data_IF_421133991054
#
_entry.id   IF_421133991054
#
_cell.length_a   1.000
_cell.length_b   1.000
_cell.length_c   1.000
_cell.angle_alpha   90.00
_cell.angle_beta   90.00
_cell.angle_gamma   90.00
#
_symmetry.space_group_name_H-M   'P 1'
#
loop_
_entity.id
_entity.type
_entity.pdbx_description
1 polymer ?
#
# COMPACT_ATOMS: atom_id res chain seq x y z
N UNK A 1 32.31 9.11 21.12
CA UNK A 1 32.57 9.43 20.31
C UNK A 1 31.17 10.13 19.62
N UNK A 2 30.88 11.11 18.39
CA UNK A 2 29.86 10.85 17.79
C UNK A 2 28.70 12.33 18.37
N UNK A 3 29.43 13.49 19.47
CA UNK A 3 28.81 14.20 20.04
C UNK A 3 27.83 14.90 19.20
N UNK A 4 28.27 15.60 17.80
CA UNK A 4 27.73 16.15 16.51
C UNK A 4 26.72 15.34 16.03
N UNK A 5 25.39 15.41 15.91
CA UNK A 5 24.29 14.56 15.27
C UNK A 5 24.42 14.48 14.24
N UNK A 6 24.02 16.03 13.99
CA UNK A 6 24.52 16.44 12.19
C UNK A 6 25.61 15.59 11.28
N UNK A 7 26.55 15.18 11.69
CA UNK A 7 27.79 15.31 11.19
C UNK A 7 28.22 13.19 11.61
N UNK A 8 27.27 12.84 12.74
CA UNK A 8 27.88 11.37 13.01
C UNK A 8 27.71 10.29 12.08
N UNK A 9 26.77 10.55 11.39
CA UNK A 9 26.41 9.22 10.04
C UNK A 9 27.78 9.15 9.73
N UNK A 10 28.59 10.49 8.95
CA UNK A 10 29.83 9.97 8.24
C UNK A 10 30.89 8.95 8.63
N UNK A 11 30.80 9.33 9.93
CA UNK A 11 31.80 7.90 11.09
C UNK A 11 31.11 6.81 10.52
N UNK A 12 30.07 6.75 10.40
CA UNK A 12 29.50 5.28 10.45
C UNK A 12 29.18 4.78 9.22
N UNK A 13 29.13 5.67 8.28
CA UNK A 13 29.36 5.23 6.58
C UNK A 13 30.76 4.90 6.50
N UNK A 14 31.87 5.79 6.87
CA UNK A 14 33.45 5.23 6.53
C UNK A 14 33.51 3.31 7.15
N UNK A 15 33.16 3.48 8.56
CA UNK A 15 32.97 2.23 9.38
C UNK A 15 32.30 0.95 8.39
N UNK A 16 31.24 1.05 8.05
CA UNK A 16 30.32 0.36 6.88
C UNK A 16 31.25 0.12 5.48
N UNK A 17 31.77 0.96 5.33
CA UNK A 17 32.60 0.82 4.15
C UNK A 17 34.02 -0.13 4.42
N UNK A 18 34.78 -0.21 5.83
CA UNK A 18 35.84 -0.40 5.99
C UNK A 18 35.24 -2.46 6.28
N UNK A 19 34.50 -2.55 7.10
CA UNK A 19 33.78 -3.92 7.12
C UNK A 19 33.67 -4.22 6.04
N UNK A 20 33.07 -3.53 5.06
CA UNK A 20 32.37 -4.16 3.34
C UNK A 20 34.23 -4.68 2.98
N UNK A 21 35.11 -3.74 3.13
CA UNK A 21 36.36 -4.30 2.42
C UNK A 21 37.12 -5.42 2.95
N UNK A 22 36.79 -5.36 4.26
CA UNK A 22 37.58 -6.61 5.13
C UNK A 22 37.21 -7.86 5.01
N UNK A 23 36.28 -7.77 4.35
CA UNK A 23 35.30 -9.40 4.69
C UNK A 23 35.76 -9.57 2.95
N UNK A 24 35.80 -9.01 2.09
CA UNK A 24 36.37 -9.48 0.96
C UNK A 24 37.24 -9.83 0.37
N UNK A 25 38.27 -9.27 1.11
CA UNK A 25 39.97 -9.38 1.03
C UNK A 25 40.32 -10.56 1.72
N UNK A 26 39.58 -11.39 2.75
CA UNK A 26 40.43 -12.05 3.74
C UNK A 26 39.59 -13.39 3.26
N UNK A 27 39.02 -13.67 2.26
CA UNK A 27 38.96 -15.26 1.49
C UNK A 27 37.84 -15.70 3.12
N UNK A 28 37.39 -15.22 3.80
CA UNK A 28 36.72 -15.52 5.02
C UNK A 28 35.33 -15.62 4.74
N UNK A 29 33.58 -16.25 4.79
CA UNK A 29 32.13 -16.41 4.42
C UNK A 29 32.36 -14.42 4.58
N UNK A 30 31.88 -14.51 3.72
CA UNK A 30 31.42 -12.66 3.98
C UNK A 30 30.09 -12.65 4.61
N UNK A 31 30.34 -11.48 5.33
CA UNK A 31 29.25 -11.45 6.11
C UNK A 31 28.64 -10.18 5.69
N UNK A 32 29.03 -9.01 5.10
CA UNK A 32 28.37 -8.01 4.89
C UNK A 32 28.15 -7.81 2.72
N UNK A 33 27.26 -8.04 2.70
CA UNK A 33 27.41 -8.54 0.69
C UNK A 33 27.02 -6.94 0.37
N UNK A 34 26.53 -6.49 1.13
CA UNK A 34 26.15 -5.07 0.43
C UNK A 34 25.39 -3.95 1.86
N UNK A 35 26.38 -2.21 1.40
CA UNK A 35 25.93 -1.31 2.52
C UNK A 35 25.34 -0.83 1.51
N UNK A 36 24.29 0.57 3.04
CA UNK A 36 23.51 1.19 2.35
C UNK A 36 23.59 2.20 3.61
N UNK A 37 21.87 3.47 3.28
CA UNK A 37 21.51 3.79 3.84
C UNK A 37 20.12 4.15 3.94
N UNK A 38 19.54 5.06 5.31
CA UNK A 38 17.85 4.38 5.78
C UNK A 38 17.56 6.14 5.81
N UNK A 39 16.26 6.30 4.99
CA UNK A 39 15.68 8.09 5.63
C UNK A 39 16.96 9.00 5.51
N UNK A 40 17.59 8.65 4.03
CA UNK A 40 18.08 10.01 3.90
C UNK A 40 17.63 10.97 2.70
N UNK A 41 17.56 12.04 2.86
CA UNK A 41 17.13 12.84 1.97
C UNK A 41 18.11 13.39 0.76
N UNK A 42 17.74 13.93 -0.03
CA UNK A 42 18.53 13.95 -1.48
C UNK A 42 19.47 14.71 -1.33
N UNK A 43 20.03 15.71 -0.15
CA UNK A 43 20.96 16.67 0.12
C UNK A 43 21.84 15.28 1.15
N UNK A 44 21.47 14.68 1.65
CA UNK A 44 22.00 13.85 2.58
C UNK A 44 22.79 12.46 1.73
N UNK A 45 21.91 12.45 0.16
CA UNK A 45 22.62 10.99 -0.49
C UNK A 45 23.86 11.92 -1.11
N UNK A 46 23.49 12.94 -1.64
CA UNK A 46 24.25 13.89 -2.24
C UNK A 46 25.50 14.13 -1.98
N UNK A 47 25.55 14.47 -0.57
CA UNK A 47 26.73 14.23 0.81
C UNK A 47 27.55 12.71 0.85
N UNK A 48 26.50 12.27 1.05
CA UNK A 48 27.64 10.50 1.00
C UNK A 48 28.09 10.16 -0.05
N UNK A 49 27.71 10.16 -1.42
CA UNK A 49 28.00 10.08 -2.55
C UNK A 49 29.38 10.54 -2.80
N UNK A 50 29.20 12.12 -2.36
CA UNK A 50 31.07 12.68 -2.18
C UNK A 50 31.75 12.37 -1.03
N UNK A 51 31.28 11.95 -0.16
CA UNK A 51 32.70 11.31 0.82
C UNK A 51 32.95 10.01 0.44
N UNK A 52 31.83 9.14 -0.25
CA UNK A 52 31.77 7.60 0.03
C UNK A 52 33.26 6.97 -0.96
N UNK A 53 34.02 6.45 -0.56
CA UNK A 53 34.81 5.52 -1.26
C UNK A 53 33.94 4.14 -2.06
N UNK A 54 32.97 3.84 -1.22
CA UNK A 54 32.34 2.88 -1.76
C UNK A 54 30.76 3.34 -1.77
N UNK A 55 30.46 3.34 -3.34
CA UNK A 55 28.71 3.75 -3.61
C UNK A 55 27.89 3.02 -2.24
N UNK A 56 26.68 3.52 -1.96
CA UNK A 56 25.91 3.19 -1.41
C UNK A 56 25.05 1.97 -2.51
N UNK A 57 24.30 0.69 -2.03
CA UNK A 57 24.28 0.15 -3.03
C UNK A 57 22.26 0.27 -2.74
N UNK A 58 21.97 0.33 -1.75
CA UNK A 58 20.72 0.40 -1.35
C UNK A 58 20.65 1.78 -0.75
N UNK A 59 19.49 2.61 -0.72
CA UNK A 59 18.81 3.64 0.23
C UNK A 59 17.02 2.69 1.09
N UNK A 60 17.28 2.82 2.09
CA UNK A 60 15.86 2.24 2.48
C UNK A 60 14.94 3.25 2.65
N UNK A 61 13.75 3.60 2.27
CA UNK A 61 12.63 4.96 2.24
C UNK A 61 11.49 4.83 2.48
N UNK A 62 10.51 5.69 2.76
CA UNK A 62 9.06 5.64 3.02
C UNK A 62 8.83 5.60 1.77
N UNK A 63 7.39 4.68 1.27
CA UNK A 63 7.27 4.49 -0.01
C UNK A 63 6.42 6.29 -0.34
N UNK A 64 6.43 6.42 0.88
CA UNK A 64 5.74 8.28 0.33
C UNK A 64 6.71 8.94 -1.15
N UNK A 65 8.41 9.07 -0.68
CA UNK A 65 9.42 9.17 -1.32
C UNK A 65 9.03 8.76 -2.69
N UNK A 66 8.69 7.73 -3.31
CA UNK A 66 8.46 6.88 -4.45
C UNK A 66 7.44 7.52 -5.00
N UNK A 67 5.91 8.63 -4.25
CA UNK A 67 5.83 9.53 -5.14
C UNK A 67 5.72 10.91 -4.86
N UNK A 68 6.23 11.09 -4.14
CA UNK A 68 6.31 12.18 -3.84
C UNK A 68 7.84 13.14 -3.81
N UNK A 69 9.06 12.60 -4.24
CA UNK A 69 10.12 13.24 -3.94
C UNK A 69 10.48 12.10 -5.52
N UNK A 70 10.44 12.74 -6.78
CA UNK A 70 10.86 12.45 -8.19
C UNK A 70 12.03 12.79 -8.12
N UNK A 71 12.72 13.62 -7.77
CA UNK A 71 13.99 14.31 -7.91
C UNK A 71 15.33 13.42 -6.72
N UNK A 72 14.89 13.01 -5.44
CA UNK A 72 15.16 11.64 -5.02
C UNK A 72 15.23 10.69 -5.99
N UNK A 73 14.24 10.29 -6.22
CA UNK A 73 14.14 8.77 -7.27
C UNK A 73 14.83 8.80 -8.34
N UNK A 74 15.05 10.29 -9.29
CA UNK A 74 16.05 10.06 -10.16
C UNK A 74 17.11 9.88 -10.01
N UNK A 75 17.61 10.58 -8.80
CA UNK A 75 19.02 10.38 -8.30
C UNK A 75 19.55 9.37 -7.66
N UNK A 76 18.84 8.33 -7.72
CA UNK A 76 19.01 6.76 -6.67
C UNK A 76 19.49 6.38 -7.98
N UNK A 77 18.19 6.27 -8.82
CA UNK A 77 18.84 5.47 -10.24
C UNK A 77 19.74 5.94 -11.21
N UNK A 78 19.91 7.62 -11.23
CA UNK A 78 21.17 8.12 -11.96
C UNK A 78 22.60 7.03 -11.14
N UNK A 79 22.64 6.78 -10.01
CA UNK A 79 23.24 6.25 -9.43
C UNK A 79 23.79 4.95 -9.08
N UNK A 80 22.84 4.30 -9.67
CA UNK A 80 22.38 2.76 -9.69
C UNK A 80 22.19 2.02 -8.11
N UNK A 81 21.58 3.23 -7.12
CA UNK A 81 20.94 2.83 -6.08
C UNK A 81 19.65 2.30 -6.28
N UNK A 82 19.76 1.15 -5.56
CA UNK A 82 18.46 0.39 -5.19
C UNK A 82 17.61 1.24 -4.39
N UNK A 83 16.56 1.71 -4.94
CA UNK A 83 15.54 2.12 -3.24
C UNK A 83 14.62 1.15 -2.96
N UNK A 84 14.49 0.66 -1.33
CA UNK A 84 13.86 0.12 -0.93
C UNK A 84 12.85 0.64 -0.35
N UNK A 85 11.33 0.20 -0.59
CA UNK A 85 10.07 0.74 0.35
C UNK A 85 9.87 0.14 1.47
N UNK A 86 9.94 0.93 2.58
CA UNK A 86 9.08 0.37 3.71
C UNK A 86 7.93 1.60 4.04
N UNK A 87 7.00 0.88 5.14
CA UNK A 87 5.37 1.61 4.94
C UNK A 87 4.08 1.44 4.23
N UNK A 88 4.70 0.22 3.15
CA UNK A 88 3.79 0.06 2.17
C UNK A 88 2.47 -0.33 2.80
N UNK A 89 2.27 -1.10 3.72
CA UNK A 89 0.87 -1.58 4.37
C UNK A 89 0.33 -0.90 5.34
N UNK A 90 0.98 0.32 5.90
CA UNK A 90 0.42 1.12 7.23
C UNK A 90 0.13 2.26 6.49
N UNK A 91 1.06 2.56 5.56
CA UNK A 91 0.99 4.07 4.90
C UNK A 91 -0.18 3.99 3.91
N UNK A 92 -0.15 3.05 3.10
CA UNK A 92 -1.18 3.02 1.90
C UNK A 92 -2.42 2.10 1.83
N UNK A 93 -2.31 1.02 2.56
CA UNK A 93 -3.21 -0.29 2.59
C UNK A 93 -4.40 0.20 3.74
N UNK A 94 -3.73 0.49 4.75
CA UNK A 94 -4.76 0.58 6.25
C UNK A 94 -5.03 2.21 6.00
N UNK A 95 -4.57 2.93 4.78
CA UNK A 95 -5.51 3.96 5.13
C UNK A 95 -6.50 4.23 4.23
N UNK A 96 -7.25 3.32 3.87
CA UNK A 96 -8.44 2.78 3.52
C UNK A 96 -9.18 3.45 3.36
N UNK A 97 -9.56 3.57 5.13
CA UNK A 97 -10.83 4.58 5.65
C UNK A 97 -10.95 6.01 5.13
N UNK A 98 -9.56 6.90 5.19
CA UNK A 98 -8.99 8.10 4.69
C UNK A 98 -9.46 8.73 3.22
N UNK A 99 -8.91 7.32 2.67
CA UNK A 99 -9.35 7.75 1.16
C UNK A 99 -10.04 6.47 0.53
N UNK A 100 -11.20 6.63 0.81
CA UNK A 100 -12.02 5.64 0.41
C UNK A 100 -12.20 5.30 -0.92
N UNK A 101 -12.19 6.30 -2.13
CA UNK A 101 -12.81 6.02 -3.32
C UNK A 101 -11.20 6.02 -4.14
N UNK A 102 -10.11 6.09 -3.41
CA UNK A 102 -8.95 5.84 -3.95
C UNK A 102 -8.68 4.25 -3.78
N UNK A 103 -9.05 4.17 -2.75
CA UNK A 103 -9.05 2.11 -2.14
C UNK A 103 -9.63 1.77 -3.08
N UNK A 104 -11.29 1.95 -3.31
CA UNK A 104 -11.93 1.39 -3.99
C UNK A 104 -11.53 1.37 -5.58
N UNK A 105 -10.58 2.91 -6.11
CA UNK A 105 -10.27 2.65 -7.50
C UNK A 105 -8.92 1.44 -7.56
N UNK A 106 -8.32 1.02 -6.41
CA UNK A 106 -7.17 -0.08 -6.40
C UNK A 106 -8.32 -1.37 -6.37
N UNK A 107 -9.73 -1.73 -5.84
CA UNK A 107 -10.24 -2.82 -6.13
C UNK A 107 -11.04 -2.94 -7.41
N UNK A 108 -10.69 -2.22 -8.05
CA UNK A 108 -11.77 -2.16 -9.41
C UNK A 108 -10.63 -2.85 -10.58
N UNK A 109 -9.06 -1.53 -10.20
CA UNK A 109 -8.31 -2.33 -11.03
C UNK A 109 -7.59 -3.95 -11.00
N UNK A 110 -8.09 -4.59 -9.17
CA UNK A 110 -7.51 -6.21 -9.50
C UNK A 110 -8.78 -6.70 -9.67
N UNK A 111 -10.09 -6.44 -10.22
CA UNK A 111 -11.32 -6.83 -10.98
C UNK A 111 -10.82 -6.79 -12.73
N UNK A 112 -10.17 -5.59 -12.58
CA UNK A 112 -10.06 -5.49 -14.23
C UNK A 112 -8.91 -6.73 -15.04
N UNK A 113 -8.12 -6.61 -13.72
CA UNK A 113 -6.98 -8.21 -14.51
C UNK A 113 -7.18 -9.59 -13.69
N UNK A 114 -8.31 -9.50 -12.98
CA UNK A 114 -8.74 -10.83 -13.13
C UNK A 114 -9.43 -11.66 -13.94
N UNK A 115 -10.50 -10.45 -14.53
CA UNK A 115 -10.99 -11.31 -15.94
C UNK A 115 -9.91 -11.35 -17.41
N UNK A 116 -8.56 -11.23 -17.24
CA UNK A 116 -7.74 -11.34 -18.10
C UNK A 116 -6.80 -12.40 -17.75
N UNK A 117 -6.91 -12.91 -16.37
CA UNK A 117 -6.39 -14.20 -15.37
C UNK A 117 -7.32 -15.36 -15.59
N UNK A 118 -6.60 -16.60 -15.26
CA UNK A 118 -7.43 -17.73 -15.34
C UNK A 118 -8.33 -17.52 -14.54
N UNK A 119 -9.66 -18.21 -14.41
CA UNK A 119 -10.88 -18.24 -13.74
C UNK A 119 -10.46 -18.97 -11.87
N UNK A 120 -11.10 -18.03 -11.72
CA UNK A 120 -11.15 -18.41 -9.91
C UNK A 120 -9.62 -17.87 -9.25
N UNK A 121 -8.35 -17.06 -10.31
CA UNK A 121 -7.19 -16.21 -9.96
C UNK A 121 -8.12 -14.53 -8.81
N UNK A 122 -7.31 -14.39 -7.80
CA UNK A 122 -7.95 -13.18 -6.76
C UNK A 122 -6.14 -12.13 -7.09
N UNK A 123 -6.95 -11.49 -7.16
CA UNK A 123 -5.71 -9.97 -7.01
C UNK A 123 -6.36 -8.81 -5.32
N UNK A 124 -5.64 -9.13 -4.58
CA UNK A 124 -5.93 -8.26 -3.46
C UNK A 124 -5.07 -6.98 -3.54
N UNK A 125 -5.82 -5.86 -2.84
CA UNK A 125 -5.17 -4.46 -3.21
C UNK A 125 -3.96 -4.52 -2.95
N UNK A 126 -3.26 -5.31 -1.89
CA UNK A 126 -2.01 -4.98 -1.14
C UNK A 126 -1.29 -6.19 -1.91
N UNK A 127 -1.60 -6.86 -2.81
CA UNK A 127 -1.13 -7.50 -4.06
C UNK A 127 -0.60 -6.54 -5.21
N UNK A 128 -1.71 -5.84 -5.61
CA UNK A 128 -1.30 -4.78 -6.67
C UNK A 128 -0.40 -3.83 -6.66
N UNK A 129 -0.40 -3.35 -5.35
CA UNK A 129 0.43 -2.24 -4.69
C UNK A 129 1.67 -2.36 -4.85
N UNK A 130 2.02 -4.07 -3.86
CA UNK A 130 3.09 -4.37 -3.86
C UNK A 130 3.79 -5.01 -5.26
N UNK A 131 3.13 -5.35 -5.65
CA UNK A 131 3.39 -5.46 -7.63
C UNK A 131 3.81 -4.72 -8.41
N UNK A 132 2.98 -3.28 -8.10
CA UNK A 132 3.27 -1.94 -8.77
C UNK A 132 4.59 -1.56 -8.68
N UNK A 133 4.57 -1.52 -7.21
CA UNK A 133 6.34 -1.31 -6.89
C UNK A 133 7.56 -1.89 -7.43
N UNK A 134 7.32 -3.37 -7.51
CA UNK A 134 8.04 -4.16 -7.93
C UNK A 134 8.40 -3.97 -9.34
N UNK A 135 7.29 -3.93 -9.89
CA UNK A 135 7.26 -3.47 -12.18
C UNK A 135 8.23 -1.79 -12.39
N UNK A 136 7.95 -1.42 -11.11
CA UNK A 136 8.52 -0.53 -11.12
C UNK A 136 10.46 0.10 -10.59
N UNK A 137 10.83 -1.51 -10.91
CA UNK A 137 12.04 -1.42 -9.86
C UNK A 137 12.01 -1.39 -8.45
N UNK A 138 11.16 -1.10 -7.36
CA UNK A 138 11.39 -0.82 -6.47
C UNK A 138 11.38 -2.06 -5.39
N UNK A 139 12.47 -1.96 -4.69
CA UNK A 139 12.56 -3.14 -3.52
C UNK A 139 11.49 -3.28 -2.47
N UNK A 140 10.63 -3.72 -2.02
CA UNK A 140 9.69 -4.01 -1.03
C UNK A 140 10.07 -4.83 0.45
N UNK A 141 9.73 -4.17 1.57
CA UNK A 141 9.74 -5.02 3.00
C UNK A 141 8.02 -5.03 3.33
N UNK A 142 7.31 -5.44 2.88
CA UNK A 142 6.12 -5.47 3.53
C UNK A 142 6.12 -6.23 4.69
N UNK A 143 5.63 -5.53 5.87
CA UNK A 143 5.39 -6.40 7.32
C UNK A 143 4.39 -6.40 7.49
N UNK A 144 3.97 -8.19 7.58
CA UNK A 144 2.78 -8.87 8.17
C UNK A 144 3.35 -9.90 9.74
N UNK A 145 2.72 -9.76 10.37
CA UNK A 145 2.56 -10.64 11.54
C UNK A 145 1.29 -11.91 11.11
N UNK A 146 0.21 -11.93 10.50
CA UNK A 146 -0.90 -13.00 10.28
C UNK A 146 -0.12 -13.65 9.23
N UNK A 147 -0.22 -14.85 9.12
CA UNK A 147 0.33 -16.42 7.79
C UNK A 147 -0.43 -15.76 6.68
N UNK A 148 -1.93 -15.53 6.58
CA UNK A 148 -2.50 -15.17 5.72
C UNK A 148 -1.97 -13.80 4.62
N UNK A 149 -1.46 -12.43 5.96
CA UNK A 149 -1.15 -11.72 5.06
C UNK A 149 0.69 -11.91 4.48
N UNK A 150 1.30 -13.01 5.35
CA UNK A 150 2.54 -13.24 4.50
C UNK A 150 2.43 -14.30 3.03
N UNK A 151 1.18 -14.96 3.27
CA UNK A 151 0.94 -15.53 1.56
C UNK A 151 0.47 -14.29 0.90
N UNK A 152 -0.20 -13.70 1.00
CA UNK A 152 -0.42 -12.79 0.28
C UNK A 152 0.57 -11.78 0.12
N UNK A 153 1.96 -11.44 0.44
CA UNK A 153 2.36 -10.48 0.43
C UNK A 153 3.88 -11.43 -0.20
N UNK A 154 3.60 -12.92 -0.21
CA UNK A 154 4.40 -13.78 -0.99
C UNK A 154 4.93 -12.99 -2.33
N UNK A 155 6.77 -13.45 -2.79
CA UNK A 155 6.95 -13.47 -4.14
C UNK A 155 6.14 -14.14 -4.84
N UNK A 156 5.66 -15.33 -4.72
CA UNK A 156 4.77 -15.67 -5.53
C UNK A 156 3.37 -15.10 -5.87
N UNK A 157 2.84 -15.06 -4.65
CA UNK A 157 1.67 -14.37 -5.32
C UNK A 157 1.91 -12.60 -5.87
N UNK A 158 2.71 -11.63 -5.52
CA UNK A 158 3.41 -10.66 -5.89
C UNK A 158 3.67 -10.81 -7.86
N UNK A 159 4.71 -11.92 -8.09
CA UNK A 159 4.33 -11.88 -8.86
C UNK A 159 3.46 -12.63 -10.20
N UNK A 160 2.50 -12.78 -9.51
CA UNK A 160 1.18 -13.46 -9.91
C UNK A 160 0.50 -11.96 -10.85
N UNK A 161 0.65 -10.89 -10.41
CA UNK A 161 -0.12 -10.01 -11.00
C UNK A 161 0.32 -9.50 -12.13
N UNK A 162 -0.47 -9.41 -12.86
CA UNK A 162 0.01 -9.29 -15.05
C UNK A 162 1.10 -8.02 -14.72
N UNK A 163 1.74 -7.84 -15.94
CA UNK A 163 2.55 -6.72 -16.08
C UNK A 163 1.48 -5.62 -16.57
N UNK A 164 1.61 -4.24 -15.75
CA UNK A 164 0.26 -3.60 -15.08
C UNK A 164 0.58 -2.26 -16.69
N UNK A 165 -0.32 -2.05 -17.15
CA UNK A 165 -0.51 -0.77 -18.82
C UNK A 165 -0.21 0.17 -17.97
N UNK A 166 0.11 1.35 -18.77
CA UNK A 166 1.15 2.95 -18.40
C UNK A 166 -0.74 3.53 -17.32
N UNK A 167 -1.53 3.08 -18.52
CA UNK A 167 -2.96 3.98 -17.69
C UNK A 167 -3.20 3.22 -16.08
N UNK A 168 -3.18 1.83 -16.07
CA UNK A 168 -3.16 1.19 -14.83
C UNK A 168 -2.26 1.64 -13.67
N UNK A 169 -0.80 2.00 -13.78
CA UNK A 169 0.15 2.56 -13.22
C UNK A 169 0.29 3.43 -13.04
N UNK A 170 -0.75 4.80 -13.63
CA UNK A 170 -1.30 6.10 -13.49
C UNK A 170 -2.37 6.10 -12.29
N UNK A 171 -3.45 5.13 -13.09
CA UNK A 171 -4.54 4.86 -11.31
C UNK A 171 -4.20 4.78 -10.52
N UNK A 172 -3.09 3.66 -10.36
CA UNK A 172 -2.37 3.51 -9.17
C UNK A 172 -1.87 4.12 -8.31
N UNK A 173 -0.80 4.92 -9.22
CA UNK A 173 -0.23 6.05 -8.61
C UNK A 173 -1.19 7.22 -7.80
N UNK A 174 -2.34 7.25 -8.62
CA UNK A 174 -3.08 8.69 -8.14
C UNK A 174 -4.07 7.68 -7.17
N UNK A 175 -4.27 6.60 -7.05
CA UNK A 175 -4.83 6.08 -5.56
C UNK A 175 -4.31 6.00 -4.76
N UNK A 176 -2.46 5.95 -4.80
CA UNK A 176 -1.63 5.53 -4.15
C UNK A 176 -1.16 6.94 -3.14
N UNK A 177 -1.19 7.65 -4.48
CA UNK A 177 -0.88 9.17 -3.71
C UNK A 177 -2.15 9.42 -2.62
N UNK A 178 -3.36 9.75 -3.12
CA UNK A 178 -4.50 10.26 -2.32
C UNK A 178 -4.38 9.30 -0.88
N UNK A 179 -4.21 7.63 -1.09
CA UNK A 179 -4.36 7.18 0.63
C UNK A 179 -2.60 7.57 1.24
N UNK A 180 -1.63 7.83 0.93
CA UNK A 180 -0.72 8.59 1.60
C UNK A 180 -1.15 9.78 1.88
N UNK A 181 -1.63 10.36 1.18
CA UNK A 181 -2.03 11.97 2.08
C UNK A 181 -3.24 11.88 2.68
N UNK A 182 -3.97 11.10 2.92
CA UNK A 182 -5.83 10.42 3.36
C UNK A 182 -6.33 11.93 3.22
N UNK A 183 -6.29 12.71 1.72
CA UNK A 183 -7.16 12.85 0.48
C UNK A 183 -8.26 12.41 -0.07
N UNK A 184 -8.98 12.08 -0.06
CA UNK A 184 -9.81 11.10 -0.62
C UNK A 184 -9.79 11.82 -2.80
N UNK A 185 -9.65 10.77 -3.64
CA UNK A 185 -10.08 11.07 -4.74
C UNK A 185 -11.49 11.70 -4.60
N UNK A 186 -11.53 12.66 -5.36
CA UNK A 186 -12.94 13.40 -5.84
C UNK A 186 -13.56 12.70 -6.00
N UNK A 187 -15.05 12.26 -6.21
CA UNK A 187 -15.80 11.94 -6.79
C UNK A 187 -16.27 11.86 -8.07
N UNK A 188 -15.59 10.99 -8.88
CA UNK A 188 -16.07 11.33 -10.74
C UNK A 188 -17.43 11.94 -10.44
N UNK A 189 -17.58 13.19 -10.72
CA UNK A 189 -19.23 13.79 -9.89
C UNK A 189 -20.30 13.28 -8.94
N UNK A 190 -20.72 13.93 -8.16
CA UNK A 190 -21.56 13.68 -7.16
C UNK A 190 -23.08 12.90 -8.04
N UNK A 191 -22.77 13.12 -9.40
CA UNK A 191 -24.17 12.43 -10.09
C UNK A 191 -23.43 11.05 -11.13
N UNK A 192 -22.15 11.07 -10.58
CA UNK A 192 -21.60 9.33 -11.33
C UNK A 192 -21.35 8.29 -9.84
N UNK A 193 -22.04 8.40 -8.55
CA UNK A 193 -21.75 7.78 -7.89
C UNK A 193 -22.99 7.82 -6.73
N UNK A 194 -23.33 6.64 -5.62
CA UNK A 194 -24.32 6.79 -4.65
C UNK A 194 -23.66 6.99 -3.30
N UNK A 195 -23.98 8.21 -2.53
CA UNK A 195 -23.55 8.52 -1.11
C UNK A 195 -24.27 6.99 -0.19
N UNK A 196 -23.87 6.31 -0.03
CA UNK A 196 -23.90 5.40 1.18
C UNK A 196 -23.74 5.76 2.41
N UNK A 197 -24.85 5.59 3.59
CA UNK A 197 -24.17 5.47 4.67
C UNK A 197 -24.44 4.26 5.69
N UNK A 198 -23.31 4.04 6.14
CA UNK A 198 -23.64 2.66 7.37
C UNK A 198 -23.51 3.40 8.78
N UNK A 199 -24.53 2.47 9.28
CA UNK A 199 -24.61 3.18 11.16
C UNK A 199 -24.73 1.76 11.82
N UNK A 200 -23.69 1.51 12.66
CA UNK A 200 -23.73 0.10 13.14
C UNK A 200 -24.68 0.55 14.21
N UNK A 201 -25.55 -0.12 14.60
CA UNK A 201 -27.20 0.04 15.37
C UNK A 201 -26.91 -0.72 16.52
N UNK A 202 -25.43 -1.82 16.73
CA UNK A 202 -25.42 -2.53 17.79
C UNK A 202 -25.19 -1.66 19.32
N UNK A 203 -25.88 -2.13 20.46
CA UNK A 203 -25.62 -1.44 21.74
C UNK A 203 -23.70 -1.99 22.14
N UNK A 204 -23.32 -2.82 21.48
CA UNK A 204 -21.80 -3.52 22.17
C UNK A 204 -21.66 -3.74 20.72
N UNK A 205 -20.30 -4.46 21.10
CA UNK A 205 -19.37 -4.86 19.39
C UNK A 205 -18.86 -4.31 18.47
N UNK A 206 -17.80 -4.14 17.71
CA UNK A 206 -17.92 -3.69 16.22
C UNK A 206 -18.39 -4.29 15.09
N UNK A 207 -18.46 -3.72 13.69
CA UNK A 207 -18.76 -4.16 13.14
C UNK A 207 -17.85 -4.26 11.24
N UNK A 208 -17.22 -5.57 10.92
CA UNK A 208 -16.40 -4.93 9.75
C UNK A 208 -17.71 -5.07 8.05
N UNK A 209 -16.89 -4.07 7.62
CA UNK A 209 -17.97 -3.93 6.10
C UNK A 209 -16.93 -3.96 4.90
N UNK A 210 -17.60 -5.38 4.20
CA UNK A 210 -16.52 -5.96 3.18
C UNK A 210 -17.84 -5.49 1.77
N UNK A 211 -16.82 -5.31 0.87
CA UNK A 211 -17.65 -4.83 -0.77
C UNK A 211 -17.51 -6.48 -0.91
N UNK A 212 -18.48 -6.69 -1.73
CA UNK A 212 -19.15 -8.09 -2.48
C UNK A 212 -18.98 -7.87 -3.88
N UNK A 213 -17.78 -8.38 -4.66
CA UNK A 213 -17.79 -8.28 -6.50
C UNK A 213 -18.87 -8.64 -6.57
N UNK A 214 -20.32 -7.84 -7.47
CA UNK A 214 -21.51 -8.50 -8.40
C UNK A 214 -20.87 -9.79 -8.66
N UNK A 215 -19.99 -9.83 -9.70
CA UNK A 215 -19.73 -11.43 -10.55
C UNK A 215 -19.19 -12.31 -9.67
N UNK A 216 -18.19 -12.30 -9.22
CA UNK A 216 -17.53 -13.41 -8.63
C UNK A 216 -18.11 -13.69 -6.93
N UNK A 217 -18.42 -12.66 -6.35
CA UNK A 217 -18.74 -12.79 -4.99
C UNK A 217 -18.20 -12.62 -3.90
N UNK A 218 -16.50 -12.35 -4.21
CA UNK A 218 -15.34 -12.15 -3.82
C UNK A 218 -15.26 -11.00 -2.61
N UNK A 219 -15.45 -11.13 -1.31
CA UNK A 219 -15.63 -9.93 -0.24
C UNK A 219 -14.26 -9.15 0.18
N UNK A 220 -13.79 -8.35 0.14
CA UNK A 220 -13.11 -7.41 0.19
C UNK A 220 -12.63 -6.81 0.94
N UNK A 221 -12.74 -6.47 2.25
CA UNK A 221 -12.30 -5.63 3.61
C UNK A 221 -12.73 -4.23 3.29
N UNK A 222 -13.40 -3.23 3.59
CA UNK A 222 -13.53 -1.80 3.74
C UNK A 222 -13.30 -1.01 4.65
N UNK A 223 -14.41 -1.36 5.51
CA UNK A 223 -14.20 -0.51 6.66
C UNK A 223 -14.22 -1.78 7.74
N UNK A 224 -13.32 -1.90 8.54
CA UNK A 224 -12.90 -3.48 9.80
C UNK A 224 -12.85 -2.11 11.32
N UNK A 225 -13.53 -2.17 12.39
CA UNK A 225 -13.98 -2.42 13.32
C UNK A 225 -15.07 -1.21 13.69
N UNK A 226 -15.66 -0.89 12.92
CA UNK A 226 -16.84 0.26 13.05
C UNK A 226 -17.15 -0.03 14.62
N UNK A 227 -17.69 1.30 15.02
CA UNK A 227 -17.97 1.22 16.85
C UNK A 227 -18.81 1.43 16.65
N UNK A 228 -20.23 0.57 17.73
CA UNK A 228 -21.13 1.11 18.04
C UNK A 228 -21.50 2.44 17.67
N UNK A 229 -22.80 2.95 17.20
CA UNK A 229 -23.24 4.36 17.01
C UNK A 229 -22.37 5.08 16.26
N UNK A 230 -21.16 4.29 15.83
CA UNK A 230 -20.28 5.01 14.39
C UNK A 230 -21.19 5.23 12.97
N UNK A 231 -21.51 6.56 12.57
CA UNK A 231 -21.70 6.54 11.24
C UNK A 231 -20.22 6.56 10.07
N UNK A 232 -20.48 5.99 9.35
CA UNK A 232 -19.50 6.03 8.20
C UNK A 232 -20.30 6.15 6.44
N UNK A 233 -19.68 7.46 5.81
CA UNK A 233 -19.83 7.65 4.81
C UNK A 233 -19.10 7.43 3.18
N UNK A 234 -19.66 6.86 2.30
CA UNK A 234 -18.78 5.94 1.44
C UNK A 234 -19.48 6.37 0.21
N UNK A 235 -18.86 6.50 -0.88
CA UNK A 235 -19.10 6.60 -2.49
C UNK A 235 -19.05 5.37 -3.01
N UNK A 236 -20.23 4.99 -3.86
CA UNK A 236 -20.20 3.67 -4.69
C UNK A 236 -21.06 3.28 -5.48
N UNK A 237 -21.39 2.55 -6.22
CA UNK A 237 -22.31 2.72 -7.36
C UNK A 237 -23.65 1.62 -7.35
N UNK A 238 -24.66 1.99 -8.41
CA UNK A 238 -25.81 1.09 -8.68
C UNK A 238 -25.67 -0.02 -8.39
N UNK A 239 -26.34 -1.30 -7.35
CA UNK A 239 -26.12 -2.05 -8.01
C UNK A 239 -24.99 -3.10 -7.14
N UNK A 240 -23.87 -2.36 -6.34
CA UNK A 240 -22.99 -3.25 -5.55
C UNK A 240 -23.54 -3.73 -4.57
N UNK A 241 -22.74 -4.46 -3.95
CA UNK A 241 -23.08 -5.29 -2.59
C UNK A 241 -22.22 -4.58 -1.28
N UNK A 242 -22.50 -4.97 -0.95
CA UNK A 242 -21.73 -4.81 1.05
C UNK A 242 -22.22 -5.43 2.00
N UNK A 243 -21.50 -6.73 2.31
CA UNK A 243 -21.70 -7.63 3.59
C UNK A 243 -21.04 -6.99 5.06
N UNK A 244 -22.02 -6.97 5.71
CA UNK A 244 -21.68 -6.36 7.24
C UNK A 244 -21.37 -7.82 7.93
N UNK A 245 -20.57 -8.35 9.34
CA UNK A 245 -19.99 -8.69 9.75
C UNK A 245 -20.06 -8.55 10.94
N UNK A 246 -20.23 -9.16 12.27
CA UNK A 246 -19.76 -8.69 13.37
C UNK A 246 -18.42 -9.29 13.67
N UNK A 247 -17.70 -8.82 14.87
CA UNK A 247 -16.28 -8.90 15.25
C UNK A 247 -15.75 -10.51 15.16
N UNK A 248 -16.97 -11.41 15.27
CA UNK A 248 -16.89 -12.57 15.00
C UNK A 248 -16.67 -13.76 13.90
N UNK A 249 -17.34 -13.20 12.84
CA UNK A 249 -17.56 -13.28 12.01
C UNK A 249 -18.25 -14.22 11.99
N UNK A 250 -19.24 -14.50 12.60
CA UNK A 250 -20.69 -14.92 12.97
C UNK A 250 -21.51 -14.97 12.13
N UNK A 251 -22.06 -13.63 12.16
CA UNK A 251 -23.07 -13.09 11.50
C UNK A 251 -23.20 -12.07 10.62
N UNK A 252 -23.55 -12.65 9.42
CA UNK A 252 -23.70 -11.83 7.88
C UNK A 252 -24.84 -11.42 7.77
N UNK A 253 -24.71 -9.83 7.22
CA UNK A 253 -25.97 -9.09 6.72
C UNK A 253 -25.44 -8.22 5.50
N UNK A 254 -26.34 -8.66 4.31
CA UNK A 254 -25.85 -8.41 3.20
C UNK A 254 -26.81 -6.92 2.98
N UNK A 255 -26.16 -6.01 2.12
CA UNK A 255 -26.98 -5.02 1.86
C UNK A 255 -26.47 -4.34 0.20
N UNK A 256 -27.56 -4.69 -0.51
CA UNK A 256 -26.99 -4.02 -2.10
C UNK A 256 -27.66 -2.62 -2.15
N UNK A 257 -26.87 -1.80 -2.88
CA UNK A 257 -27.62 -0.60 -3.51
C UNK A 257 -28.20 -0.43 -4.40
N UNK A 258 -29.40 0.15 -4.30
CA UNK A 258 -30.33 0.42 -5.01
C UNK A 258 -30.57 1.55 -5.85
N UNK A 259 -30.06 2.50 -4.96
CA UNK A 259 -30.27 3.97 -5.58
C UNK A 259 -29.30 4.00 -7.00
N UNK A 260 -30.07 5.14 -7.75
CA UNK A 260 -29.45 5.47 -8.75
C UNK A 260 -28.15 6.32 -8.59
N UNK A 261 -27.35 6.81 -9.15
CA UNK A 261 -26.47 7.72 -9.65
C UNK A 261 -26.81 9.12 -8.88
N UNK A 262 -26.13 9.69 -7.99
CA UNK A 262 -26.46 11.09 -7.49
C UNK A 262 -27.30 10.54 -6.34
N UNK A 263 -27.90 9.66 -6.01
CA UNK A 263 -28.79 8.99 -4.97
C UNK A 263 -27.60 9.17 -3.17
N UNK A 264 -28.74 8.89 -2.55
CA UNK A 264 -28.07 8.43 -0.87
C UNK A 264 -28.98 7.24 -0.70
N UNK A 265 -28.29 6.66 0.12
CA UNK A 265 -28.61 5.57 0.70
C UNK A 265 -28.30 5.68 2.31
N UNK A 266 -29.35 5.24 3.34
CA UNK A 266 -28.63 4.72 4.59
C UNK A 266 -29.05 3.69 4.78
N UNK A 267 -28.17 2.86 5.97
CA UNK A 267 -28.65 1.39 6.16
C UNK A 267 -27.75 1.40 7.82
N UNK A 268 -28.81 1.38 8.31
CA UNK A 268 -28.27 0.33 10.02
C UNK A 268 -28.18 -0.88 10.16
N UNK A 269 -27.22 -1.22 10.35
CA UNK A 269 -26.57 -2.18 10.67
C UNK A 269 -26.92 -2.83 12.05
N UNK A 270 -27.56 -3.93 12.10
CA UNK A 270 -28.12 -4.79 13.22
C UNK A 270 -27.84 -5.96 12.67
N UNK A 271 -27.08 -6.72 13.21
CA UNK A 271 -26.48 -8.24 13.04
C UNK A 271 -27.22 -8.86 14.72
#
# INVERSE_FOLDING_TARGET
PHLNKETSWKESWKALEDLYTKHHDNGERVSIESIGVSNFNLTEMQELLHISRIMPHVMQGNVWDVVHDPHLMNFLEENNIVFQAFNVMNGVIAQKRKAFNAFLLLIRICEELEQTMQEGTTVLPSMLVLAWLVQRDISIIPRASSSDHQMDNSNSAIMSVPILSEEQQNRIESAVSALLLGEDLPSENPHDSVLVTFVNALTHGSIDIFWAAPDTGVETPVLEEVSPGESIQLNTHPGHVFVAYDQEHKVRRQFRIEADYGGHEHFSVEL
#
